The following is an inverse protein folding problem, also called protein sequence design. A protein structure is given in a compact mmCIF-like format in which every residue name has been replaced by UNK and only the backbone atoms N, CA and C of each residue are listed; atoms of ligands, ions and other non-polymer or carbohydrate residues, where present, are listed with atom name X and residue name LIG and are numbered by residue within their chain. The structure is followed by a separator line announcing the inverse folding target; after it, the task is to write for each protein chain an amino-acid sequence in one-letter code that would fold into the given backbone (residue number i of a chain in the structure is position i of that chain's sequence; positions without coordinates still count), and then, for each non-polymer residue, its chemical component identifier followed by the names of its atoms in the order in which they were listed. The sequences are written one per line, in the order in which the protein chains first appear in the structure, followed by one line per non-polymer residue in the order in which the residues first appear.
data_IF_050579615304
#
_entry.id   IF_050579615304
#
_cell.length_a   1.000
_cell.length_b   1.000
_cell.length_c   1.000
_cell.angle_alpha   90.00
_cell.angle_beta   90.00
_cell.angle_gamma   90.00
#
_symmetry.space_group_name_H-M   'P 1'
#
loop_
_entity.id
_entity.type
_entity.pdbx_description
1 polymer ?
#
# COMPACT_ATOMS: atom_id res chain seq x y z
N UNK A 1 -10.84 20.18 -24.97
CA UNK A 1 -10.41 19.11 -23.64
C UNK A 1 -10.67 17.44 -23.92
N UNK A 2 -11.20 17.02 -24.38
CA UNK A 2 -11.42 15.27 -24.82
C UNK A 2 -10.39 15.14 -25.47
N UNK A 3 -9.64 15.58 -26.20
CA UNK A 3 -8.71 15.89 -27.18
C UNK A 3 -7.39 15.46 -26.45
N UNK A 4 -7.36 16.61 -25.48
CA UNK A 4 -5.89 16.55 -24.20
C UNK A 4 -5.87 15.10 -23.57
N UNK A 5 -7.25 14.21 -23.42
CA UNK A 5 -7.13 12.74 -22.97
C UNK A 5 -6.65 11.65 -23.65
N UNK A 6 -5.59 10.80 -23.50
CA UNK A 6 -5.47 9.76 -24.17
C UNK A 6 -5.72 8.58 -23.43
N UNK A 7 -6.76 7.65 -24.02
CA UNK A 7 -6.90 6.28 -23.55
C UNK A 7 -6.83 4.91 -24.35
N UNK A 8 -5.62 4.54 -23.94
CA UNK A 8 -4.54 3.64 -24.75
C UNK A 8 -4.86 2.36 -23.92
N UNK A 9 -5.00 1.12 -24.89
CA UNK A 9 -4.93 -0.30 -23.99
C UNK A 9 -3.47 -0.41 -24.65
N UNK A 10 -3.32 -1.32 -23.89
CA UNK A 10 -1.75 -1.83 -24.47
C UNK A 10 -0.95 -3.28 -23.40
N UNK A 11 -1.39 -3.94 -24.03
CA UNK A 11 -0.64 -5.38 -23.23
C UNK A 11 -2.26 -5.95 -22.20
N UNK A 12 -3.42 -5.34 -22.44
CA UNK A 12 -4.34 -5.31 -21.18
C UNK A 12 -4.28 -4.63 -20.20
N UNK A 13 -3.38 -3.38 -19.96
CA UNK A 13 -3.16 -2.15 -19.35
C UNK A 13 -3.83 -1.67 -19.93
N UNK A 14 -4.82 -0.60 -19.53
CA UNK A 14 -5.46 0.60 -19.94
C UNK A 14 -4.66 1.76 -19.47
N UNK A 15 -4.34 2.82 -20.04
CA UNK A 15 -3.62 3.74 -19.59
C UNK A 15 -4.51 4.95 -20.23
N UNK A 16 -4.45 5.72 -18.71
CA UNK A 16 -5.43 6.96 -19.19
C UNK A 16 -4.40 8.02 -18.60
N UNK A 17 -4.02 9.21 -19.59
CA UNK A 17 -3.30 10.27 -19.23
C UNK A 17 -3.31 11.19 -19.94
N UNK A 18 -3.08 12.76 -19.36
CA UNK A 18 -3.13 14.05 -19.84
C UNK A 18 -1.97 14.05 -21.10
N UNK A 19 -2.17 14.87 -22.13
CA UNK A 19 -0.92 14.86 -22.85
C UNK A 19 -0.24 16.53 -22.44
N UNK A 20 -1.33 17.04 -21.44
CA UNK A 20 -0.77 18.38 -21.66
C UNK A 20 -0.72 18.51 -20.29
N UNK A 21 0.07 19.70 -19.57
CA UNK A 21 -0.49 20.27 -18.79
C UNK A 21 -1.85 21.26 -18.48
N UNK A 22 -2.84 20.32 -17.53
CA UNK A 22 -3.81 21.08 -17.40
C UNK A 22 -4.06 21.19 -15.71
N UNK A 23 -4.74 22.43 -15.41
CA UNK A 23 -4.66 23.07 -14.36
C UNK A 23 -6.17 23.75 -13.96
N UNK A 24 -7.12 23.80 -12.81
CA UNK A 24 -7.62 24.65 -12.16
C UNK A 24 -9.63 23.85 -13.02
N UNK A 25 -9.34 22.58 -13.91
CA UNK A 25 -9.94 22.15 -13.85
C UNK A 25 -10.74 20.61 -13.23
N UNK A 26 -12.19 20.51 -13.03
CA UNK A 26 -12.18 19.38 -12.35
C UNK A 26 -12.65 18.27 -13.33
N UNK A 27 -11.92 16.89 -13.10
CA UNK A 27 -12.48 15.99 -14.16
C UNK A 27 -12.82 14.69 -13.36
N UNK A 28 -13.62 13.65 -14.36
CA UNK A 28 -14.10 12.59 -13.22
C UNK A 28 -14.01 11.71 -14.07
N UNK A 29 -13.89 10.59 -14.04
CA UNK A 29 -13.40 9.10 -15.10
C UNK A 29 -14.50 8.10 -14.04
N UNK A 30 -15.64 7.53 -14.98
CA UNK A 30 -16.07 6.50 -14.20
C UNK A 30 -15.82 5.09 -15.43
N UNK A 31 -15.53 4.32 -14.45
CA UNK A 31 -14.80 2.78 -15.73
C UNK A 31 -15.46 1.80 -14.81
N UNK A 32 -15.73 0.88 -16.08
CA UNK A 32 -16.75 -0.79 -15.39
C UNK A 32 -15.25 -1.66 -15.68
N UNK A 33 -14.77 -2.48 -15.36
CA UNK A 33 -14.03 -3.71 -15.95
C UNK A 33 -14.15 -4.85 -15.40
N UNK A 34 -14.43 -5.91 -15.74
CA UNK A 34 -15.04 -7.27 -15.29
C UNK A 34 -13.89 -7.69 -14.39
N UNK A 35 -12.40 -7.47 -14.24
CA UNK A 35 -11.68 -7.83 -13.52
C UNK A 35 -10.66 -6.91 -13.49
N UNK A 36 -9.69 -6.81 -12.15
CA UNK A 36 -8.86 -5.48 -11.77
C UNK A 36 -7.48 -6.43 -11.12
N UNK A 37 -6.72 -6.55 -11.52
CA UNK A 37 -4.99 -7.06 -11.09
C UNK A 37 -4.25 -5.64 -10.69
N UNK A 38 -4.79 -4.54 -11.00
CA UNK A 38 -3.92 -3.68 -11.41
C UNK A 38 -4.64 -2.01 -11.22
N UNK A 39 -3.99 -1.40 -10.38
CA UNK A 39 -4.55 0.30 -10.41
C UNK A 39 -3.15 1.29 -10.09
N UNK A 40 -2.71 1.61 -11.04
CA UNK A 40 -1.61 2.47 -10.65
C UNK A 40 -2.17 3.90 -10.80
N UNK A 41 -1.66 5.04 -9.88
CA UNK A 41 -1.77 6.50 -9.71
C UNK A 41 -0.35 7.57 -9.82
N UNK A 42 -0.32 8.31 -10.86
CA UNK A 42 0.98 9.08 -10.96
C UNK A 42 0.42 10.85 -10.39
N UNK A 43 1.01 11.78 -10.34
CA UNK A 43 0.67 12.52 -10.52
C UNK A 43 -0.14 13.28 -9.24
N UNK A 44 -1.45 14.28 -9.77
CA UNK A 44 -2.48 14.82 -8.59
C UNK A 44 -3.81 14.37 -8.49
N UNK A 45 -3.71 12.64 -9.16
CA UNK A 45 -5.19 12.34 -9.42
C UNK A 45 -5.65 11.60 -8.15
N UNK A 46 -6.89 11.60 -7.40
CA UNK A 46 -7.37 10.51 -7.05
C UNK A 46 -7.61 9.33 -7.76
N UNK A 47 -7.98 7.83 -7.26
CA UNK A 47 -8.42 6.95 -7.87
C UNK A 47 -9.21 6.19 -6.24
N UNK A 48 -10.57 6.07 -6.77
CA UNK A 48 -11.05 5.24 -5.80
C UNK A 48 -11.18 3.97 -6.95
N UNK A 49 -11.01 2.52 -6.54
CA UNK A 49 -11.75 1.00 -6.64
C UNK A 49 -12.36 0.68 -5.85
N UNK A 50 -14.05 0.35 -5.99
CA UNK A 50 -15.07 -0.69 -5.44
C UNK A 50 -15.75 -1.21 -5.67
N UNK A 51 -16.04 -2.13 -5.06
CA UNK A 51 -17.17 -3.54 -5.63
C UNK A 51 -16.94 -4.27 -7.12
N UNK A 52 -17.14 -5.83 -6.91
CA UNK A 52 -16.27 -6.41 -5.97
C UNK A 52 -14.59 -6.39 -7.27
N UNK A 53 -13.59 -6.41 -6.23
CA UNK A 53 -12.36 -6.30 -6.83
C UNK A 53 -11.81 -7.33 -6.82
N UNK A 54 -11.62 -8.07 -8.31
CA UNK A 54 -11.98 -10.01 -8.59
C UNK A 54 -10.32 -9.79 -9.15
N UNK A 55 -10.28 -11.06 -9.30
CA UNK A 55 -8.60 -11.14 -10.30
C UNK A 55 -8.01 -12.69 -10.34
N UNK A 56 -7.22 -12.63 -10.79
CA UNK A 56 -6.49 -14.07 -10.96
C UNK A 56 -5.83 -14.68 -9.99
N UNK A 57 -5.91 -14.06 -8.87
CA UNK A 57 -4.57 -14.28 -7.27
C UNK A 57 -3.71 -13.74 -7.75
N UNK A 58 -3.67 -12.36 -8.17
CA UNK A 58 -2.25 -10.96 -7.68
C UNK A 58 -3.15 -10.04 -8.40
N UNK A 59 -2.83 -9.01 -6.85
CA UNK A 59 -3.01 -7.69 -7.28
C UNK A 59 -1.51 -6.47 -7.07
N UNK A 60 -1.93 -5.65 -7.74
CA UNK A 60 -0.74 -4.67 -7.26
C UNK A 60 -0.89 -3.06 -7.32
N UNK A 61 -0.73 -1.72 -6.66
CA UNK A 61 -1.20 -0.80 -6.88
C UNK A 61 0.01 -0.06 -6.61
N UNK A 62 0.39 0.81 -7.56
CA UNK A 62 1.51 1.92 -7.10
C UNK A 62 0.54 3.24 -7.46
N UNK A 63 1.33 4.55 -6.08
CA UNK A 63 1.29 5.94 -6.16
C UNK A 63 2.74 6.31 -6.16
N UNK A 64 2.76 7.11 -7.20
CA UNK A 64 4.31 7.82 -7.67
C UNK A 64 3.59 9.23 -7.57
N UNK A 65 2.55 9.69 -7.02
CA UNK A 65 1.71 11.07 -7.07
C UNK A 65 1.73 11.96 -5.57
N UNK A 66 1.18 12.86 -5.71
CA UNK A 66 0.65 13.42 -4.13
C UNK A 66 -0.81 13.44 -3.42
N UNK A 67 -1.33 12.22 -4.65
CA UNK A 67 -2.63 12.14 -3.97
C UNK A 67 -3.02 10.59 -3.92
N UNK A 68 -4.48 10.41 -3.32
CA UNK A 68 -4.52 9.07 -2.81
C UNK A 68 -5.38 8.04 -3.83
N UNK A 69 -4.92 7.30 -3.52
CA UNK A 69 -6.01 5.72 -4.36
C UNK A 69 -6.28 5.10 -3.45
N UNK A 70 -7.78 4.44 -3.11
CA UNK A 70 -8.43 4.13 -2.24
C UNK A 70 -8.98 2.97 -3.08
N UNK A 71 -9.06 1.68 -2.39
CA UNK A 71 -9.19 0.53 -2.89
C UNK A 71 -10.13 -0.18 -2.07
N UNK A 72 -11.04 -0.27 -2.12
CA UNK A 72 -12.28 -1.51 -1.13
C UNK A 72 -13.66 -2.56 -1.94
N UNK A 73 -13.35 -3.52 -1.63
CA UNK A 73 -14.40 -4.55 -1.50
C UNK A 73 -13.54 -5.34 -2.30
N UNK A 74 -12.86 -5.63 -1.85
CA UNK A 74 -12.12 -7.41 -2.51
C UNK A 74 -12.74 -8.52 -2.03
N UNK A 75 -13.30 -8.99 -3.12
CA UNK A 75 -14.30 -10.29 -3.01
C UNK A 75 -13.36 -11.77 -3.13
N UNK A 76 -11.98 -11.66 -3.11
CA UNK A 76 -11.68 -13.12 -3.63
C UNK A 76 -10.29 -13.20 -2.45
N UNK A 77 -9.92 -14.52 -2.22
CA UNK A 77 -8.47 -14.34 -1.94
C UNK A 77 -7.65 -14.14 -2.69
N UNK A 78 -6.29 -13.97 -2.61
CA UNK A 78 -5.26 -13.38 -3.37
C UNK A 78 -4.39 -13.97 -2.80
N UNK A 79 -3.38 -14.50 -3.79
CA UNK A 79 -2.33 -15.24 -3.27
C UNK A 79 -0.87 -14.07 -3.07
N UNK A 80 -1.00 -12.99 -3.96
CA UNK A 80 -0.39 -12.03 -3.57
C UNK A 80 -0.25 -10.41 -4.00
N UNK A 81 -0.52 -9.71 -2.78
CA UNK A 81 -0.78 -8.45 -3.38
C UNK A 81 0.37 -7.40 -2.88
N UNK A 82 0.85 -6.47 -3.92
CA UNK A 82 2.10 -5.34 -3.74
C UNK A 82 1.09 -3.77 -3.72
N UNK A 83 1.84 -3.21 -2.72
CA UNK A 83 1.25 -1.54 -2.55
C UNK A 83 2.31 -1.08 -2.39
N UNK A 84 3.27 -0.24 -3.70
CA UNK A 84 4.05 0.75 -3.75
C UNK A 84 3.80 2.16 -3.59
N UNK A 85 4.39 2.89 -2.65
CA UNK A 85 3.90 4.36 -2.66
C UNK A 85 5.37 5.05 -2.79
N UNK A 86 5.61 5.29 -4.09
CA UNK A 86 6.88 6.41 -4.01
C UNK A 86 6.46 7.74 -4.40
N UNK A 87 6.39 8.78 -3.19
CA UNK A 87 6.40 10.31 -3.37
C UNK A 87 5.71 10.92 -2.00
N UNK A 88 4.87 11.40 -2.05
CA UNK A 88 3.80 12.26 -0.73
C UNK A 88 2.24 11.97 -0.72
N UNK A 89 1.78 10.53 -1.54
CA UNK A 89 0.48 9.88 -1.89
C UNK A 89 0.25 9.13 -0.81
N UNK A 90 -1.11 8.67 -0.63
CA UNK A 90 -1.61 7.90 0.37
C UNK A 90 -2.52 6.52 -0.66
N UNK A 91 -1.89 5.52 -0.06
CA UNK A 91 -2.95 4.40 -0.07
C UNK A 91 -3.73 4.24 0.88
N UNK A 92 -4.94 3.86 0.89
CA UNK A 92 -5.90 3.22 1.98
C UNK A 92 -6.65 1.99 0.84
N UNK A 93 -6.44 1.09 1.92
CA UNK A 93 -6.80 -0.45 1.08
C UNK A 93 -7.50 -1.45 2.41
N UNK A 94 -8.72 -1.21 2.05
CA UNK A 94 -9.21 -2.38 3.38
C UNK A 94 -9.80 -3.76 2.23
N UNK A 95 -10.56 -5.01 3.38
CA UNK A 95 -11.11 -5.80 3.14
C UNK A 95 -9.94 -6.78 2.49
N UNK A 96 -8.95 -6.68 3.04
CA UNK A 96 -7.90 -7.60 2.27
C UNK A 96 -7.92 -8.97 3.08
N UNK A 97 -7.48 -9.72 1.74
CA UNK A 97 -7.51 -11.47 2.47
C UNK A 97 -6.33 -12.47 1.65
N UNK A 98 -5.46 -12.00 1.70
CA UNK A 98 -4.02 -12.54 0.70
C UNK A 98 -3.35 -13.22 1.78
N UNK A 99 -2.60 -14.17 0.82
CA UNK A 99 -1.73 -15.19 1.45
C UNK A 99 0.16 -14.22 1.74
N UNK A 100 0.22 -13.11 0.63
CA UNK A 100 1.49 -12.71 1.25
C UNK A 100 1.26 -11.26 0.73
N UNK A 101 1.57 -10.31 1.47
CA UNK A 101 1.50 -8.62 1.39
C UNK A 101 2.42 -8.12 1.15
N UNK A 102 2.92 -7.22 0.45
CA UNK A 102 3.87 -6.50 0.52
C UNK A 102 3.57 -5.19 0.41
N UNK A 103 4.43 -4.30 1.15
CA UNK A 103 4.00 -2.99 1.17
C UNK A 103 4.94 -2.13 1.02
N UNK A 104 5.63 -1.26 0.21
CA UNK A 104 6.69 -0.12 -0.28
C UNK A 104 6.44 1.55 0.43
N UNK A 105 6.87 1.92 1.26
CA UNK A 105 6.99 3.09 1.06
C UNK A 105 8.27 3.90 0.79
N UNK A 106 8.21 4.44 -0.34
CA UNK A 106 9.35 5.61 -0.07
C UNK A 106 9.64 7.13 -0.59
N UNK A 107 9.99 7.90 0.43
CA UNK A 107 9.44 9.16 0.51
C UNK A 107 8.61 9.56 1.56
N UNK A 108 7.39 9.98 1.36
CA UNK A 108 6.74 10.68 2.70
C UNK A 108 5.00 10.14 2.46
N UNK A 109 5.31 9.40 1.57
CA UNK A 109 3.53 9.09 1.52
C UNK A 109 3.28 8.44 2.88
N UNK A 110 1.93 7.61 2.62
CA UNK A 110 0.96 6.81 3.61
C UNK A 110 0.67 5.46 3.20
N UNK A 111 0.60 4.15 3.39
CA UNK A 111 -0.19 3.07 3.41
C UNK A 111 -0.85 2.68 5.00
N UNK A 112 -2.35 2.61 4.71
CA UNK A 112 -2.81 1.97 5.45
C UNK A 112 -3.99 0.86 4.64
N UNK A 113 -3.49 -0.01 5.99
CA UNK A 113 -4.48 -1.81 5.58
C UNK A 113 -4.99 -2.19 6.04
N UNK A 114 -6.29 -2.84 6.02
CA UNK A 114 -7.36 -3.44 7.01
C UNK A 114 -7.61 -5.10 6.14
N UNK A 115 -7.42 -5.62 6.91
CA UNK A 115 -7.45 -7.12 6.67
C UNK A 115 -7.02 -8.81 7.52
N UNK A 116 -6.37 -9.37 6.49
CA UNK A 116 -5.95 -10.72 7.07
C UNK A 116 -4.69 -10.84 5.29
N UNK A 117 -3.82 -10.94 6.51
CA UNK A 117 -2.44 -12.11 5.46
C UNK A 117 -1.79 -12.90 6.24
N UNK A 118 -1.19 -14.14 5.39
CA UNK A 118 -0.60 -15.03 5.77
C UNK A 118 1.21 -14.65 6.46
N UNK A 119 1.73 -13.92 5.38
CA UNK A 119 2.96 -13.40 5.33
C UNK A 119 2.63 -11.32 5.19
N UNK A 120 3.47 -10.74 5.54
CA UNK A 120 3.45 -9.36 5.78
C UNK A 120 5.01 -8.72 5.37
N UNK A 121 5.14 -8.16 4.74
CA UNK A 121 6.29 -7.41 4.27
C UNK A 121 6.61 -5.67 3.78
N UNK A 122 6.78 -5.56 5.13
CA UNK A 122 6.31 -3.63 5.45
C UNK A 122 7.76 -2.87 5.34
N UNK A 123 8.29 -2.27 4.35
CA UNK A 123 9.07 -1.15 3.94
C UNK A 123 8.92 0.37 3.79
N UNK A 124 10.13 0.47 4.98
CA UNK A 124 9.84 1.95 5.15
C UNK A 124 10.93 3.21 4.58
N UNK A 125 11.31 3.72 3.62
CA UNK A 125 12.53 4.11 3.20
C UNK A 125 11.69 5.71 2.92
N UNK A 126 12.33 6.92 4.50
CA UNK A 126 12.36 8.18 4.39
C UNK A 126 11.55 8.25 5.35
N UNK A 127 10.12 8.98 5.08
CA UNK A 127 9.57 9.68 6.11
C UNK A 127 8.23 9.29 6.44
N UNK A 128 7.30 8.40 5.30
CA UNK A 128 6.71 8.53 5.35
C UNK A 128 6.25 7.00 6.53
N UNK A 129 4.69 6.33 6.24
CA UNK A 129 4.50 5.91 6.77
C UNK A 129 3.43 4.64 6.92
N UNK A 130 3.37 3.28 7.36
CA UNK A 130 2.27 2.32 7.33
C UNK A 130 1.89 1.86 8.66
N UNK A 131 0.12 2.39 8.09
CA UNK A 131 -0.52 2.19 9.46
C UNK A 131 -1.66 1.23 9.60
N UNK A 132 -1.56 0.16 10.30
CA UNK A 132 -2.07 -1.15 9.53
C UNK A 132 -2.80 -2.19 11.26
N UNK A 133 -2.45 -1.83 12.13
CA UNK A 133 -3.12 -2.20 13.27
C UNK A 133 -4.43 -3.04 13.04
N UNK A 134 -5.43 -2.51 12.08
CA UNK A 134 -6.31 -3.64 11.21
C UNK A 134 -5.89 -4.69 10.65
N UNK A 135 -4.52 -4.92 10.37
CA UNK A 135 -4.22 -5.46 9.17
C UNK A 135 -3.35 -7.11 10.20
N UNK A 136 -4.31 -8.15 10.15
CA UNK A 136 -4.01 -9.24 11.02
C UNK A 136 -3.08 -10.04 10.14
N UNK A 137 -1.41 -10.41 10.74
CA UNK A 137 -0.67 -10.63 10.02
C UNK A 137 -0.09 -12.13 10.57
N UNK A 138 0.31 -13.13 10.11
CA UNK A 138 0.35 -14.10 10.41
C UNK A 138 2.27 -13.98 10.89
N UNK A 139 2.93 -14.11 9.86
CA UNK A 139 4.44 -13.23 9.93
C UNK A 139 4.38 -12.34 9.55
N UNK A 140 5.54 -11.19 10.09
CA UNK A 140 5.71 -10.71 9.84
C UNK A 140 7.17 -10.16 9.36
N UNK A 141 7.79 -9.30 8.48
CA UNK A 141 9.64 -8.76 8.10
C UNK A 141 8.79 -7.44 8.31
N UNK A 142 9.03 -6.14 8.92
CA UNK A 142 8.81 -4.93 8.98
C UNK A 142 10.51 -4.29 9.20
N UNK A 143 10.68 -3.39 8.06
CA UNK A 143 11.74 -3.02 7.98
C UNK A 143 11.59 -1.03 7.56
N UNK A 144 12.10 0.13 8.79
CA UNK A 144 11.98 1.18 8.57
C UNK A 144 13.98 1.83 8.46
N UNK A 145 13.85 2.60 7.51
CA UNK A 145 14.90 3.00 7.08
C UNK A 145 14.83 4.98 6.92
N UNK A 146 15.34 5.41 7.94
CA UNK A 146 14.86 7.32 7.97
C UNK A 146 14.27 7.12 9.47
N UNK A 147 12.97 8.25 9.24
CA UNK A 147 12.22 8.41 9.96
C UNK A 147 10.56 8.31 10.01
N UNK A 148 10.44 7.25 9.34
CA UNK A 148 9.38 6.60 8.91
C UNK A 148 8.68 5.62 10.00
N UNK A 149 7.24 5.59 10.58
CA UNK A 149 7.18 4.71 11.13
C UNK A 149 6.14 2.96 10.46
N UNK A 150 6.43 2.66 10.66
CA UNK A 150 5.36 1.00 10.63
C UNK A 150 4.13 0.52 12.16
N UNK A 151 3.24 0.15 12.03
CA UNK A 151 2.36 -0.15 12.57
C UNK A 151 1.53 -1.41 12.27
N UNK A 152 1.22 -2.58 12.92
CA UNK A 152 0.75 -3.45 12.70
C UNK A 152 0.11 -4.55 13.44
N UNK A 153 -0.40 -5.56 13.27
CA UNK A 153 -0.56 -6.66 14.25
C UNK A 153 0.36 -8.04 13.67
N UNK A 154 0.48 -8.70 14.27
CA UNK A 154 1.37 -9.74 14.37
C UNK A 154 1.01 -11.39 15.59
N UNK A 155 0.75 -12.13 15.02
CA UNK A 155 0.43 -13.31 15.84
C UNK A 155 1.55 -14.53 15.85
N UNK A 156 2.81 -14.76 14.93
CA UNK A 156 3.54 -15.85 14.98
C UNK A 156 5.01 -15.44 15.06
N UNK A 157 5.58 -15.08 13.81
CA UNK A 157 7.31 -14.60 13.94
C UNK A 157 7.05 -13.23 13.40
N UNK A 158 7.66 -12.50 13.90
CA UNK A 158 8.23 -11.29 13.92
C UNK A 158 9.69 -10.86 13.53
N UNK A 159 9.80 -10.31 12.15
CA UNK A 159 11.44 -9.96 12.16
C UNK A 159 11.23 -8.21 12.08
N UNK A 160 11.53 -7.48 13.24
CA UNK A 160 11.66 -6.03 12.95
C UNK A 160 12.71 -5.18 12.78
N UNK A 161 13.47 -4.80 12.11
CA UNK A 161 14.18 -3.81 12.01
C UNK A 161 14.13 -2.36 11.72
N UNK A 162 14.66 -1.41 12.41
CA UNK A 162 15.05 -0.20 12.75
C UNK A 162 16.22 0.76 12.19
N UNK A 163 16.75 1.59 10.99
CA UNK A 163 17.81 2.09 11.00
C UNK A 163 17.77 3.48 10.74
N UNK A 164 17.54 4.11 12.17
CA UNK A 164 17.44 5.73 11.73
C UNK A 164 17.05 6.30 13.03
N UNK A 165 15.75 7.07 12.91
CA UNK A 165 14.86 7.79 14.12
C UNK A 165 13.78 6.72 14.10
N UNK A 166 13.16 6.50 12.89
CA UNK A 166 11.36 6.14 12.79
C UNK A 166 11.07 4.81 14.13
N UNK A 167 10.09 4.61 13.85
CA UNK A 167 9.60 3.13 14.73
C UNK A 167 8.75 1.91 14.19
N UNK A 168 9.12 0.93 14.92
CA UNK A 168 8.22 -0.22 14.63
C UNK A 168 7.04 -0.26 15.61
N UNK A 169 6.25 -0.18 15.59
CA UNK A 169 4.77 -0.11 16.63
C UNK A 169 3.98 -1.82 16.20
N UNK A 170 3.81 -2.72 17.02
CA UNK A 170 3.39 -3.91 16.50
C UNK A 170 2.32 -4.17 18.05
N UNK A 171 1.02 -4.80 17.67
CA UNK A 171 -0.32 -5.73 18.55
C UNK A 171 0.36 -7.21 18.48
N UNK A 172 -0.35 -7.73 18.65
CA UNK A 172 -0.94 -9.25 18.84
C UNK A 172 0.42 -9.98 19.94
N UNK A 173 0.73 -11.49 19.65
CA UNK A 173 0.90 -11.76 20.79
C UNK A 173 2.39 -13.46 19.59
N UNK A 174 2.94 -12.81 18.92
CA UNK A 174 3.64 -13.21 18.30
C UNK A 174 4.79 -14.07 19.28
N UNK A 175 5.39 -15.48 18.46
CA UNK A 175 5.67 -16.64 19.60
C UNK A 175 7.20 -16.62 19.43
N UNK A 176 7.40 -15.88 17.95
CA UNK A 176 9.23 -15.78 17.56
C UNK A 176 9.65 -14.17 17.32
N UNK A 177 9.87 -13.64 18.16
CA UNK A 177 10.48 -12.03 17.76
C UNK A 177 11.60 -11.83 17.98
N UNK A 178 12.81 -11.29 16.48
CA UNK A 178 13.63 -10.99 15.96
C UNK A 178 13.73 -9.23 16.43
N UNK A 179 14.13 -8.59 16.69
CA UNK A 179 14.52 -7.50 16.75
C UNK A 179 15.86 -6.74 16.29
N UNK A 180 16.14 -5.86 15.32
CA UNK A 180 17.05 -4.96 15.31
C UNK A 180 16.68 -3.23 15.05
N UNK A 181 17.86 -2.43 16.24
CA UNK A 181 17.74 -1.39 16.47
C UNK A 181 19.03 -0.74 15.93
N UNK A 182 19.59 0.40 14.73
CA UNK A 182 20.64 1.37 14.66
C UNK A 182 20.00 2.81 14.00
N UNK A 183 20.21 3.28 15.54
CA UNK A 183 19.59 4.76 15.64
C UNK A 183 19.25 5.24 16.54
N UNK A 184 18.24 6.01 16.54
CA UNK A 184 17.29 6.57 17.77
C UNK A 184 15.84 6.03 17.95
N UNK A 185 15.37 5.40 16.76
CA UNK A 185 14.12 4.87 16.81
C UNK A 185 13.61 3.71 17.44
N UNK A 186 12.71 3.10 17.82
CA UNK A 186 12.34 2.33 18.81
C UNK A 186 11.49 1.04 18.13
N UNK A 187 11.04 -0.33 18.68
CA UNK A 187 10.55 -1.21 18.11
C UNK A 187 9.78 -1.74 19.29
N UNK A 188 8.91 -1.58 19.71
CA UNK A 188 7.94 -1.37 20.87
C UNK A 188 6.49 -2.01 20.74
N UNK A 189 6.09 -2.82 21.49
CA UNK A 189 4.39 -3.38 22.00
C UNK A 189 4.02 -2.92 22.05
N UNK A 190 2.78 -3.27 21.90
CA UNK A 190 1.83 -1.70 22.12
C UNK A 190 0.35 -2.54 22.49
N UNK A 191 -0.29 -1.93 23.29
CA UNK A 191 -2.02 -3.01 23.71
C UNK A 191 -2.88 -2.38 22.83
#
# INVERSE_FOLDING_TARGET
MINALSREVVNGVWKIRLNSNISRYDFKLHIIIPEINKADVSGSANVTVTEPVSGDGSFSTKVSGSRTIDISGFDDVFTTMNVDVSGSGSALIDDITVRNLSANVSGSGNVQLQGMSSTFTARVSGSGNISDYNLISSDVDAQSSGSGSISFTCNDKLYAKVSGSGNILYKGNPTDVQTEVSGSGKIQKVD
#
